data_IF_443624034890
#
_entry.id   IF_443624034890
#
_cell.length_a   1.000
_cell.length_b   1.000
_cell.length_c   1.000
_cell.angle_alpha   90.00
_cell.angle_beta   90.00
_cell.angle_gamma   90.00
#
_symmetry.space_group_name_H-M   'P 1'
#
loop_
_entity.id
_entity.type
_entity.pdbx_description
1 polymer ?
#
# COMPACT_ATOMS: atom_id res chain seq x y z
N UNK A 1 12.72 -32.24 32.41
CA UNK A 1 14.05 -31.79 32.99
C UNK A 1 13.60 -30.57 33.80
N UNK A 2 11.40 -30.12 34.00
CA UNK A 2 11.53 -28.76 34.75
C UNK A 2 11.04 -29.50 36.23
N UNK A 3 10.89 -30.26 36.41
CA UNK A 3 10.15 -30.85 37.79
C UNK A 3 11.36 -31.07 38.53
N UNK A 4 12.67 -31.21 38.32
CA UNK A 4 14.17 -31.67 39.02
C UNK A 4 15.15 -30.48 39.80
N UNK A 5 14.35 -29.39 39.01
CA UNK A 5 14.83 -28.06 38.94
C UNK A 5 14.33 -27.44 40.08
N UNK A 6 13.11 -27.53 40.09
CA UNK A 6 12.05 -27.37 41.31
C UNK A 6 12.08 -27.73 42.49
N UNK A 7 12.42 -28.99 42.27
CA UNK A 7 12.89 -30.05 43.71
C UNK A 7 14.05 -29.36 44.67
N UNK A 8 14.98 -29.01 43.75
CA UNK A 8 16.39 -28.25 44.59
C UNK A 8 16.12 -26.91 45.13
N UNK A 9 15.35 -26.31 44.30
CA UNK A 9 14.92 -25.29 44.96
C UNK A 9 14.48 -25.06 46.16
N UNK A 10 13.62 -25.50 46.36
CA UNK A 10 12.84 -26.12 47.48
C UNK A 10 13.63 -26.64 48.66
N UNK A 11 14.45 -27.41 48.64
CA UNK A 11 14.94 -28.34 49.56
C UNK A 11 16.58 -27.19 50.19
N UNK A 12 16.84 -26.12 49.24
CA UNK A 12 17.59 -25.37 49.75
C UNK A 12 17.15 -23.92 50.59
N UNK A 13 15.35 -23.79 49.98
CA UNK A 13 15.11 -22.53 51.39
C UNK A 13 14.08 -23.24 52.52
N UNK A 14 14.69 -24.60 52.51
CA UNK A 14 13.67 -25.12 54.10
C UNK A 14 15.20 -25.56 55.08
N UNK A 15 16.59 -25.88 54.27
CA UNK A 15 17.83 -25.42 55.43
C UNK A 15 18.04 -24.31 55.17
N UNK A 16 17.76 -23.08 54.82
CA UNK A 16 17.80 -22.05 55.26
C UNK A 16 17.36 -21.49 56.15
N UNK A 17 16.12 -21.85 56.29
CA UNK A 17 14.94 -21.64 57.36
C UNK A 17 15.25 -21.91 58.66
N UNK A 18 16.10 -23.31 58.88
CA UNK A 18 16.23 -24.27 59.64
C UNK A 18 17.33 -23.56 60.58
N UNK A 19 18.17 -23.41 59.90
CA UNK A 19 20.02 -22.66 60.30
C UNK A 19 19.59 -21.31 61.41
N UNK A 20 18.25 -20.67 60.87
CA UNK A 20 17.96 -19.44 61.81
C UNK A 20 17.33 -19.47 63.21
N UNK A 21 16.54 -20.52 63.51
CA UNK A 21 15.95 -20.99 64.76
C UNK A 21 16.15 -21.20 66.18
N UNK A 22 17.73 -21.42 65.79
CA UNK A 22 18.52 -22.23 67.11
C UNK A 22 19.47 -21.40 67.35
N UNK A 23 19.34 -20.07 68.67
CA UNK A 23 19.69 -19.09 69.15
C UNK A 23 18.92 -18.46 70.71
N UNK A 24 19.03 -19.34 71.55
CA UNK A 24 18.23 -18.56 72.70
C UNK A 24 17.58 -19.85 73.84
N UNK A 25 18.62 -20.61 74.47
CA UNK A 25 18.16 -20.31 75.96
C UNK A 25 19.43 -21.27 77.01
N UNK A 26 20.27 -20.72 77.64
CA UNK A 26 20.77 -21.25 78.48
C UNK A 26 20.72 -20.15 80.02
N UNK A 27 19.90 -20.65 80.40
CA UNK A 27 19.81 -20.06 81.93
C UNK A 27 20.54 -20.59 83.04
N UNK A 28 22.08 -19.65 83.26
CA UNK A 28 22.86 -19.95 84.40
C UNK A 28 22.67 -18.56 85.30
N UNK A 29 21.84 -19.04 86.57
CA UNK A 29 21.76 -18.45 87.71
C UNK A 29 23.17 -18.75 88.49
N UNK A 30 24.01 -17.42 88.26
CA UNK A 30 25.17 -17.52 89.40
C UNK A 30 24.68 -16.20 90.93
N UNK A 31 24.20 -16.02 91.67
CA UNK A 31 24.55 -15.62 92.94
C UNK A 31 26.11 -14.78 92.85
N UNK A 32 25.57 -13.60 94.03
CA UNK A 32 26.76 -12.72 94.28
C UNK A 32 27.69 -11.67 93.94
N UNK A 33 27.74 -10.45 94.10
CA UNK A 33 28.04 -9.91 95.04
C UNK A 33 27.44 -8.21 95.23
N UNK A 34 26.97 -7.99 96.11
CA UNK A 34 26.34 -6.50 95.99
C UNK A 34 27.92 -5.52 96.86
N UNK A 35 28.77 -4.72 95.70
CA UNK A 35 29.72 -4.30 96.12
C UNK A 35 29.69 -2.67 95.25
N UNK A 36 30.13 -2.21 96.37
CA UNK A 36 30.39 -0.52 96.17
C UNK A 36 31.02 0.04 94.60
N UNK A 37 30.31 1.01 93.73
CA UNK A 37 30.81 2.07 93.01
C UNK A 37 32.22 2.10 92.95
N UNK A 38 33.21 1.69 91.60
CA UNK A 38 34.15 2.99 91.14
C UNK A 38 34.03 3.43 89.69
N UNK A 39 33.67 4.95 90.02
CA UNK A 39 33.43 5.28 88.69
C UNK A 39 35.15 5.40 87.87
N UNK A 40 34.99 4.87 86.83
CA UNK A 40 35.63 4.72 85.76
C UNK A 40 35.60 5.99 85.19
N UNK A 41 36.33 7.13 85.01
CA UNK A 41 37.06 7.81 83.92
C UNK A 41 35.84 8.88 82.97
N UNK A 42 34.75 10.04 83.22
CA UNK A 42 33.92 10.25 82.55
C UNK A 42 34.77 11.38 81.08
N UNK A 43 36.19 11.05 80.80
CA UNK A 43 36.51 11.37 79.96
C UNK A 43 36.04 10.19 78.17
N UNK A 44 36.41 8.88 79.29
CA UNK A 44 36.34 8.09 78.16
C UNK A 44 35.17 7.71 77.20
N UNK A 45 33.90 8.27 78.28
CA UNK A 45 32.18 7.43 78.03
C UNK A 45 31.53 9.03 77.30
N UNK A 46 32.20 10.65 77.85
CA UNK A 46 31.60 11.02 77.03
C UNK A 46 32.23 11.35 75.52
N UNK A 47 33.02 10.73 74.99
CA UNK A 47 34.06 10.78 73.85
C UNK A 47 32.66 10.18 73.11
N UNK A 48 32.95 8.34 73.49
CA UNK A 48 32.17 7.94 72.71
C UNK A 48 30.48 8.11 72.28
N UNK A 49 29.99 8.90 73.80
CA UNK A 49 28.48 9.84 73.52
C UNK A 49 28.74 10.42 72.58
N UNK A 50 29.95 11.31 71.79
CA UNK A 50 30.02 12.46 71.34
C UNK A 50 30.03 12.24 69.56
N UNK A 51 30.39 10.48 69.67
CA UNK A 51 30.72 10.15 68.67
C UNK A 51 29.40 9.20 68.01
N UNK A 52 28.72 8.78 68.62
CA UNK A 52 27.76 8.49 68.92
C UNK A 52 26.45 9.19 67.89
N UNK A 53 26.79 10.05 69.03
CA UNK A 53 25.70 11.44 68.51
C UNK A 53 26.20 12.07 66.63
N UNK A 54 27.41 12.05 66.96
CA UNK A 54 27.65 12.26 65.35
C UNK A 54 27.44 11.47 64.18
N UNK A 55 27.85 10.07 64.49
CA UNK A 55 27.05 8.76 63.83
C UNK A 55 25.24 9.60 63.56
N UNK A 56 24.57 9.53 64.59
CA UNK A 56 23.40 9.53 64.27
C UNK A 56 23.03 10.73 63.51
N UNK A 57 23.66 11.61 63.49
CA UNK A 57 23.17 12.59 63.04
C UNK A 57 23.72 12.48 61.47
N UNK A 58 25.40 11.40 61.35
CA UNK A 58 25.18 11.52 59.79
C UNK A 58 24.31 10.47 59.03
N UNK A 59 23.99 9.61 59.64
CA UNK A 59 22.63 8.88 59.55
C UNK A 59 21.33 9.63 59.01
N UNK A 60 20.93 10.81 59.81
CA UNK A 60 19.88 11.60 59.25
C UNK A 60 19.98 12.34 58.16
N UNK A 61 21.29 12.80 57.93
CA UNK A 61 21.91 13.66 56.93
C UNK A 61 21.91 12.74 55.27
N UNK A 62 22.39 11.47 55.41
CA UNK A 62 22.20 10.82 54.70
C UNK A 62 20.66 10.37 54.25
N UNK A 63 20.01 9.67 55.32
CA UNK A 63 18.57 9.71 54.87
C UNK A 63 17.53 10.21 54.03
N UNK A 64 18.18 12.04 54.88
CA UNK A 64 17.70 12.60 54.06
C UNK A 64 18.24 13.07 52.58
N UNK A 65 19.27 12.58 52.71
CA UNK A 65 19.77 12.65 50.74
C UNK A 65 19.33 11.80 50.13
N UNK A 66 19.44 10.64 50.93
CA UNK A 66 18.76 9.42 49.82
C UNK A 66 17.00 9.61 49.83
N UNK A 67 16.41 10.12 50.60
CA UNK A 67 15.05 10.58 50.34
C UNK A 67 14.76 11.50 48.76
N UNK A 68 15.52 12.87 48.68
CA UNK A 68 15.87 13.80 47.84
C UNK A 68 15.91 13.08 46.57
N UNK A 69 16.76 12.03 46.51
CA UNK A 69 17.72 11.32 45.56
C UNK A 69 16.62 10.58 45.05
N UNK A 70 15.72 10.01 45.82
CA UNK A 70 14.81 9.21 45.91
C UNK A 70 13.41 9.66 45.06
N UNK A 71 13.29 10.42 45.53
CA UNK A 71 12.07 11.52 44.93
C UNK A 71 12.32 11.74 43.71
N UNK A 72 13.55 12.55 43.56
CA UNK A 72 14.30 12.86 41.70
C UNK A 72 14.12 11.43 41.31
N UNK A 73 14.40 10.47 41.53
CA UNK A 73 14.40 9.36 40.58
C UNK A 73 12.95 9.09 40.11
N UNK A 74 12.05 8.84 41.11
CA UNK A 74 10.87 8.71 41.03
C UNK A 74 9.76 9.52 40.11
N UNK A 75 10.22 11.00 39.91
CA UNK A 75 10.02 12.22 39.10
C UNK A 75 10.63 12.15 37.63
N UNK A 76 11.88 11.66 37.38
CA UNK A 76 12.67 11.13 36.18
C UNK A 76 12.08 10.13 35.81
N UNK A 77 11.82 9.32 36.40
CA UNK A 77 10.76 7.81 36.10
C UNK A 77 9.64 7.77 35.32
N UNK A 78 8.85 8.54 35.90
CA UNK A 78 7.16 9.51 35.52
C UNK A 78 7.51 10.10 34.42
N UNK A 79 8.57 10.93 34.40
CA UNK A 79 8.75 11.82 32.97
C UNK A 79 9.24 10.99 31.95
N UNK A 80 9.94 9.79 32.23
CA UNK A 80 10.42 9.02 31.28
C UNK A 80 9.41 8.27 30.36
N UNK A 81 8.44 7.59 31.78
CA UNK A 81 6.90 6.74 30.82
C UNK A 81 6.30 7.89 30.30
N UNK A 82 5.74 8.63 30.72
CA UNK A 82 5.25 9.90 29.68
C UNK A 82 5.79 10.06 28.58
N UNK A 83 7.28 10.30 28.40
CA UNK A 83 7.42 10.36 26.99
C UNK A 83 8.35 9.22 26.13
N UNK A 84 7.83 8.06 26.78
CA UNK A 84 7.63 7.11 25.90
C UNK A 84 6.29 6.70 25.41
N UNK A 85 5.02 7.24 26.47
CA UNK A 85 3.50 6.61 26.09
C UNK A 85 3.67 8.21 24.83
N UNK A 86 3.95 9.04 24.88
CA UNK A 86 3.79 9.95 23.55
C UNK A 86 4.11 9.04 22.29
N UNK A 87 6.09 8.88 22.38
CA UNK A 87 6.18 8.15 21.56
C UNK A 87 5.36 7.49 20.89
N UNK A 88 4.92 6.31 22.00
CA UNK A 88 4.20 4.81 21.37
C UNK A 88 3.25 5.29 20.30
N UNK A 89 2.13 6.43 21.08
CA UNK A 89 1.31 7.11 20.31
C UNK A 89 1.87 7.54 19.30
N UNK A 90 2.89 8.49 19.10
CA UNK A 90 3.27 8.79 17.34
C UNK A 90 3.79 7.65 16.86
N UNK A 91 4.26 6.72 17.01
CA UNK A 91 4.37 5.58 16.17
C UNK A 91 3.25 4.76 16.05
N UNK A 92 2.18 4.45 16.96
CA UNK A 92 0.90 4.19 16.26
C UNK A 92 0.30 4.62 14.92
N UNK A 93 0.00 5.99 15.54
CA UNK A 93 -0.09 6.81 14.54
C UNK A 93 0.26 6.74 13.03
N UNK A 94 1.48 6.44 13.23
CA UNK A 94 2.48 6.80 12.23
C UNK A 94 2.30 5.51 11.07
N UNK A 95 1.91 4.30 11.85
CA UNK A 95 1.95 3.11 11.12
C UNK A 95 0.45 3.02 11.00
N UNK A 96 -0.72 3.52 11.36
CA UNK A 96 -1.72 4.04 10.70
C UNK A 96 -2.23 4.12 9.18
N UNK A 97 -1.45 5.89 9.42
CA UNK A 97 -1.53 6.13 8.36
C UNK A 97 -0.58 5.70 7.00
N UNK A 98 0.71 4.62 7.47
CA UNK A 98 1.58 3.91 6.41
C UNK A 98 0.53 3.03 6.37
N UNK A 99 -0.28 2.25 6.83
CA UNK A 99 -1.46 1.56 6.52
C UNK A 99 -2.22 1.67 5.57
N UNK A 100 -2.78 2.76 6.07
CA UNK A 100 -3.71 3.42 5.43
C UNK A 100 -3.35 3.95 3.93
N UNK A 101 -2.52 4.90 3.49
CA UNK A 101 -1.76 4.83 2.49
C UNK A 101 -1.22 4.34 1.53
N UNK A 102 -0.72 2.76 1.99
CA UNK A 102 -0.61 1.39 1.49
C UNK A 102 -1.97 1.30 0.81
N UNK A 103 -3.05 0.78 1.60
CA UNK A 103 -4.11 0.20 1.37
C UNK A 103 -5.08 1.04 0.06
N UNK A 104 -4.68 2.54 0.21
CA UNK A 104 -5.07 3.17 -0.66
C UNK A 104 -4.17 2.80 -2.23
N UNK A 105 -3.08 3.16 -2.06
CA UNK A 105 -2.07 2.89 -3.17
C UNK A 105 -2.39 1.39 -3.62
N UNK A 106 -2.19 0.52 -3.02
CA UNK A 106 -3.01 -0.65 -3.35
C UNK A 106 -4.42 -1.17 -4.18
N UNK A 107 -4.91 -0.51 -3.77
CA UNK A 107 -6.96 -0.40 -4.55
C UNK A 107 -6.22 0.24 -5.89
N UNK A 108 -5.42 1.83 -5.81
CA UNK A 108 -5.43 2.09 -7.13
C UNK A 108 -4.41 1.98 -8.23
N UNK A 109 -3.63 0.73 -7.80
CA UNK A 109 -2.93 0.06 -8.45
C UNK A 109 -3.83 -1.39 -9.00
N UNK A 110 -4.31 -1.85 -8.64
CA UNK A 110 -5.69 -2.49 -9.21
C UNK A 110 -6.20 -2.02 -10.07
N UNK A 111 -7.20 -0.79 -9.67
CA UNK A 111 -8.08 -0.34 -10.30
C UNK A 111 -7.02 -0.12 -12.04
N UNK A 112 -5.71 -0.17 -11.70
CA UNK A 112 -5.00 0.77 -13.53
C UNK A 112 -5.21 -0.45 -13.78
N UNK A 113 -3.97 -1.87 -12.81
CA UNK A 113 -4.00 -3.08 -13.71
C UNK A 113 -5.16 -3.53 -14.43
N UNK A 114 -6.08 -3.41 -13.49
CA UNK A 114 -7.44 -4.30 -14.02
C UNK A 114 -8.16 -3.50 -15.58
N UNK A 115 -8.22 -2.15 -15.68
CA UNK A 115 -8.11 -1.67 -16.92
C UNK A 115 -6.92 -2.13 -17.55
N UNK A 116 -5.72 -2.26 -17.52
CA UNK A 116 -5.19 -2.63 -18.82
C UNK A 116 -5.42 -3.94 -19.27
N UNK A 117 -5.66 -4.88 -18.21
CA UNK A 117 -5.82 -6.10 -18.89
C UNK A 117 -6.95 -6.37 -19.68
N UNK A 118 -7.89 -5.25 -19.61
CA UNK A 118 -9.30 -5.25 -20.19
C UNK A 118 -8.92 -4.81 -21.50
N UNK A 119 -8.16 -3.68 -21.69
CA UNK A 119 -7.41 -2.80 -22.83
C UNK A 119 -6.45 -4.12 -23.69
N UNK A 120 -5.68 -4.73 -23.15
CA UNK A 120 -4.97 -5.83 -23.28
C UNK A 120 -5.44 -6.33 -24.07
N UNK A 121 -7.27 -7.09 -23.37
CA UNK A 121 -7.72 -8.66 -23.82
C UNK A 121 -8.59 -7.81 -25.17
N UNK A 122 -8.77 -6.56 -25.12
CA UNK A 122 -9.69 -5.81 -26.17
C UNK A 122 -8.61 -5.89 -27.13
N UNK A 123 -7.61 -5.63 -27.40
CA UNK A 123 -6.17 -5.22 -28.63
C UNK A 123 -6.04 -6.86 -29.08
N UNK A 124 -6.05 -8.16 -27.90
CA UNK A 124 -5.86 -9.24 -28.33
C UNK A 124 -7.38 -9.94 -29.47
N UNK A 125 -8.84 -9.86 -28.79
CA UNK A 125 -9.50 -9.97 -29.52
C UNK A 125 -9.62 -9.21 -30.75
N UNK A 126 -9.18 -7.80 -30.99
CA UNK A 126 -8.93 -6.92 -32.09
C UNK A 126 -8.04 -7.88 -32.96
N UNK A 127 -7.21 -8.09 -32.28
CA UNK A 127 -6.04 -8.76 -33.63
C UNK A 127 -6.43 -9.59 -33.73
N UNK A 128 -7.37 -10.70 -33.33
CA UNK A 128 -7.86 -12.32 -33.70
C UNK A 128 -8.53 -11.59 -35.14
N UNK A 129 -9.67 -10.78 -34.64
CA UNK A 129 -10.59 -10.55 -35.29
C UNK A 129 -10.01 -9.52 -37.00
N UNK A 130 -8.91 -8.95 -36.79
CA UNK A 130 -8.09 -8.86 -37.70
C UNK A 130 -7.23 -9.76 -38.63
N UNK A 131 -6.95 -11.09 -38.11
CA UNK A 131 -6.39 -12.23 -38.39
C UNK A 131 -7.11 -13.01 -39.36
N UNK A 132 -8.67 -13.11 -38.93
CA UNK A 132 -9.82 -13.54 -39.20
C UNK A 132 -9.92 -12.84 -40.71
N UNK A 133 -9.85 -11.98 -41.09
CA UNK A 133 -9.97 -10.86 -42.63
C UNK A 133 -9.91 -11.96 -43.54
N UNK A 134 -10.64 -11.64 -44.32
CA UNK A 134 -10.69 -12.56 -45.68
C UNK A 134 -8.97 -12.58 -46.68
N UNK A 135 -7.95 -13.74 -46.36
CA UNK A 135 -6.55 -13.01 -47.41
C UNK A 135 -7.19 -13.37 -48.90
N UNK A 136 -8.01 -13.59 -48.89
CA UNK A 136 -8.25 -13.32 -50.75
C UNK A 136 -9.28 -12.27 -50.60
N UNK A 137 -9.19 -11.02 -51.34
CA UNK A 137 -10.63 -10.12 -51.90
C UNK A 137 -11.48 -10.40 -51.40
N UNK A 138 -11.99 -9.47 -50.70
CA UNK A 138 -13.87 -9.52 -50.37
C UNK A 138 -14.52 -10.27 -51.69
N UNK A 139 -15.63 -11.67 -51.33
CA UNK A 139 -16.02 -11.88 -52.50
C UNK A 139 -16.76 -10.55 -53.42
N UNK A 140 -16.25 -10.80 -54.41
CA UNK A 140 -17.50 -9.97 -55.69
C UNK A 140 -18.58 -9.85 -54.94
N UNK A 141 -19.60 -9.91 -54.31
CA UNK A 141 -20.89 -9.90 -53.85
C UNK A 141 -20.24 -8.73 -52.36
N UNK A 142 -19.06 -8.87 -51.26
CA UNK A 142 -18.72 -7.72 -50.29
C UNK A 142 -18.22 -6.65 -51.16
N UNK A 143 -17.90 -6.48 -51.84
CA UNK A 143 -16.92 -4.99 -52.41
C UNK A 143 -18.33 -4.55 -53.03
N UNK A 144 -19.28 -4.88 -53.32
CA UNK A 144 -20.43 -4.41 -53.87
C UNK A 144 -21.24 -3.75 -52.77
N UNK A 145 -21.04 -4.30 -51.31
CA UNK A 145 -21.95 -4.01 -50.45
C UNK A 145 -21.12 -2.26 -49.41
N UNK A 146 -19.86 -2.68 -49.55
CA UNK A 146 -19.07 -1.03 -49.23
C UNK A 146 -19.31 -0.18 -50.60
N UNK A 147 -19.28 -0.57 -51.59
CA UNK A 147 -19.23 0.37 -52.75
C UNK A 147 -20.82 1.04 -52.67
N UNK A 148 -21.46 0.17 -53.14
CA UNK A 148 -23.22 0.81 -51.70
C UNK A 148 -23.13 1.81 -51.37
N UNK A 149 -22.64 1.18 -50.08
CA UNK A 149 -22.88 2.07 -48.97
C UNK A 149 -22.20 3.54 -49.26
N UNK A 150 -21.01 3.44 -50.14
CA UNK A 150 -20.15 4.55 -50.26
C UNK A 150 -21.26 5.52 -51.39
N UNK A 151 -22.23 5.39 -52.53
CA UNK A 151 -22.48 5.60 -53.64
C UNK A 151 -24.08 6.13 -52.95
N UNK A 152 -24.39 6.11 -51.58
CA UNK A 152 -25.76 6.31 -50.99
C UNK A 152 -25.80 7.96 -51.51
N UNK A 153 -24.75 8.45 -51.12
CA UNK A 153 -25.28 10.29 -51.90
C UNK A 153 -24.57 10.76 -53.13
N UNK A 154 -24.31 9.43 -53.54
CA UNK A 154 -23.87 9.71 -55.11
C UNK A 154 -24.81 9.31 -56.20
N UNK A 155 -26.14 9.76 -56.04
CA UNK A 155 -27.22 9.20 -57.07
C UNK A 155 -28.63 8.93 -55.98
N UNK A 156 -29.59 8.23 -56.74
CA UNK A 156 -29.43 7.65 -58.50
C UNK A 156 -30.06 9.66 -59.15
N UNK A 157 -28.89 9.37 -59.88
CA UNK A 157 -29.37 10.27 -60.89
C UNK A 157 -29.97 10.08 -62.24
N UNK A 158 -30.62 10.84 -62.84
CA UNK A 158 -31.19 10.64 -64.23
C UNK A 158 -30.27 10.28 -65.21
N UNK A 159 -28.73 11.27 -65.62
CA UNK A 159 -27.73 11.24 -66.10
C UNK A 159 -26.71 11.90 -65.22
N UNK A 160 -25.35 11.67 -66.21
CA UNK A 160 -24.39 12.31 -65.34
C UNK A 160 -24.39 13.83 -65.46
N UNK A 161 -25.37 14.68 -66.68
CA UNK A 161 -25.07 16.51 -66.69
C UNK A 161 -26.07 16.62 -65.68
N UNK A 162 -27.15 15.89 -64.99
CA UNK A 162 -28.14 16.00 -63.60
C UNK A 162 -26.99 15.91 -62.34
N UNK A 163 -26.08 14.95 -62.36
CA UNK A 163 -25.13 15.20 -61.05
C UNK A 163 -24.73 16.68 -60.72
N UNK A 164 -25.15 17.28 -59.72
CA UNK A 164 -24.94 18.43 -59.03
C UNK A 164 -23.70 18.99 -58.22
N UNK A 165 -23.01 17.97 -58.35
CA UNK A 165 -21.31 18.25 -57.50
C UNK A 165 -20.07 18.76 -58.55
N UNK A 166 -20.61 18.42 -59.83
CA UNK A 166 -19.74 19.06 -61.12
C UNK A 166 -18.18 17.79 -60.46
N UNK A 167 -18.10 17.05 -59.76
CA UNK A 167 -16.92 16.46 -59.72
C UNK A 167 -16.98 15.20 -60.36
N UNK A 168 -15.68 14.81 -61.37
CA UNK A 168 -15.49 13.46 -61.77
C UNK A 168 -15.37 11.91 -60.59
N UNK A 169 -16.12 11.02 -61.19
CA UNK A 169 -16.24 10.08 -60.51
C UNK A 169 -17.24 9.20 -60.83
N UNK A 170 -17.39 8.24 -59.87
CA UNK A 170 -18.14 7.27 -59.76
C UNK A 170 -19.77 7.33 -58.85
N UNK A 171 -20.99 7.16 -60.20
CA UNK A 171 -22.45 7.53 -59.61
C UNK A 171 -23.68 6.53 -59.75
N UNK A 172 -24.27 6.69 -59.10
CA UNK A 172 -25.28 5.59 -59.43
C UNK A 172 -26.51 6.47 -60.63
N UNK A 173 -26.56 6.33 -61.61
CA UNK A 173 -27.51 6.61 -62.49
C UNK A 173 -28.44 6.05 -62.81
N UNK A 174 -29.76 6.32 -62.84
CA UNK A 174 -31.14 5.35 -63.57
C UNK A 174 -31.44 6.75 -64.65
N UNK A 175 -31.34 5.59 -65.42
CA UNK A 175 -31.72 6.18 -67.29
C UNK A 175 -33.51 6.05 -67.29
N UNK A 176 -34.25 4.95 -66.34
CA UNK A 176 -35.40 5.30 -66.65
C UNK A 176 -35.56 4.61 -64.88
N UNK A 177 -37.15 5.03 -64.56
CA UNK A 177 -38.04 4.89 -63.39
C UNK A 177 -37.68 3.06 -63.13
N UNK A 178 -37.93 2.57 -64.69
CA UNK A 178 -38.29 0.93 -64.27
C UNK A 178 -37.34 0.35 -64.33
N UNK A 179 -35.97 0.53 -64.70
CA UNK A 179 -34.86 0.28 -64.40
C UNK A 179 -34.19 0.61 -63.05
N UNK A 180 -32.86 -0.39 -62.73
CA UNK A 180 -32.41 -0.76 -61.52
C UNK A 180 -31.34 0.20 -61.38
N UNK A 181 -30.96 1.19 -60.64
CA UNK A 181 -29.90 2.34 -60.90
C UNK A 181 -28.53 1.87 -60.98
N UNK A 182 -27.40 1.91 -61.70
CA UNK A 182 -26.61 1.22 -61.79
C UNK A 182 -24.90 1.90 -62.04
N UNK A 183 -24.21 1.51 -61.24
CA UNK A 183 -22.67 2.22 -61.17
C UNK A 183 -22.20 2.59 -62.40
N UNK A 184 -22.24 4.25 -63.12
CA UNK A 184 -21.69 4.58 -63.95
C UNK A 184 -20.21 5.39 -63.48
N UNK A 185 -19.51 6.00 -64.28
CA UNK A 185 -18.37 6.98 -64.17
C UNK A 185 -18.85 8.37 -65.05
N UNK A 186 -19.04 9.09 -64.12
CA UNK A 186 -19.25 10.98 -64.78
C UNK A 186 -18.45 11.55 -64.84
N UNK A 187 -17.32 11.44 -66.28
CA UNK A 187 -16.40 12.90 -66.12
C UNK A 187 -17.00 14.08 -66.25
N UNK A 188 -16.97 15.07 -65.86
CA UNK A 188 -17.28 16.42 -65.42
C UNK A 188 -16.40 17.40 -65.07
N UNK A 189 -15.24 17.25 -65.42
CA UNK A 189 -13.64 18.10 -65.28
C UNK A 189 -13.69 18.74 -67.01
N UNK A 190 -13.52 17.83 -67.89
CA UNK A 190 -13.02 17.46 -69.16
C UNK A 190 -14.62 17.83 -70.13
N UNK A 191 -14.12 18.80 -71.57
CA UNK A 191 -15.38 18.57 -72.12
C UNK A 191 -16.80 19.35 -72.21
N UNK A 192 -16.50 20.32 -70.81
CA UNK A 192 -17.71 20.83 -70.53
C UNK A 192 -18.40 19.95 -69.13
N UNK A 193 -17.93 18.72 -68.86
CA UNK A 193 -18.70 18.00 -68.23
C UNK A 193 -20.21 17.21 -68.36
N UNK A 194 -20.58 16.56 -67.78
CA UNK A 194 -21.76 15.74 -67.62
C UNK A 194 -21.69 14.63 -68.73
N UNK A 195 -20.50 14.04 -68.63
CA UNK A 195 -19.84 12.74 -69.44
C UNK A 195 -19.95 11.77 -69.39
N UNK A 196 -21.21 10.36 -69.40
CA UNK A 196 -21.32 8.96 -69.63
C UNK A 196 -19.92 8.55 -69.82
N UNK A 197 -19.59 7.90 -69.12
CA UNK A 197 -18.06 7.07 -69.63
C UNK A 197 -18.45 5.64 -70.15
N UNK A 198 -18.90 5.03 -71.14
CA UNK A 198 -19.10 3.73 -71.65
C UNK A 198 -17.77 2.88 -71.42
N UNK A 199 -16.74 3.06 -71.88
CA UNK A 199 -15.65 2.80 -71.92
C UNK A 199 -14.45 3.22 -72.29
N UNK A 200 -13.55 2.89 -71.14
CA UNK A 200 -12.22 3.71 -71.25
C UNK A 200 -10.85 2.50 -71.48
N UNK A 201 -9.63 3.26 -71.68
CA UNK A 201 -8.30 2.22 -71.89
C UNK A 201 -7.30 3.08 -71.53
N UNK A 202 -6.56 2.84 -70.69
CA UNK A 202 -5.17 3.72 -70.81
C UNK A 202 -3.73 2.74 -70.76
N UNK A 203 -4.40 1.65 -70.09
CA UNK A 203 -2.70 0.41 -69.78
C UNK A 203 -2.73 -0.12 -70.20
N UNK A 204 -3.62 -1.03 -71.14
CA UNK A 204 -3.74 -2.45 -71.46
C UNK A 204 -3.94 -3.52 -70.57
N UNK A 205 -4.66 -3.30 -69.23
CA UNK A 205 -4.77 -3.98 -67.88
C UNK A 205 -5.74 -4.99 -67.95
N UNK A 206 -7.14 -4.79 -69.22
CA UNK A 206 -8.32 -5.52 -68.91
C UNK A 206 -7.73 -6.39 -70.62
N UNK A 207 -8.64 -7.62 -70.70
CA UNK A 207 -8.87 -8.49 -71.72
C UNK A 207 -9.64 -8.39 -72.21
N UNK A 208 -10.57 -8.65 -73.48
CA UNK A 208 -11.55 -7.63 -74.25
C UNK A 208 -11.60 -8.77 -75.14
N UNK A 209 -11.11 -10.11 -75.19
CA UNK A 209 -10.95 -10.61 -76.54
C UNK A 209 -11.70 -12.28 -75.73
#
# INVERSE_FOLDING_TARGET
>A
MLSSVFGFVLCLNVVLLSTVVSASNDTNTSTVDNSLISSPSGYGFEMIMAKLDYLQYKLLEMDFVMKEHSEGIGQNQAHLEKVFGSMLWAISRLDQAVGNNLTALQAQSWKILSRQTICANHELMRNEIFSLRPKQGLSPGARSLYDLQGMRHKGPFESCQNEPSKVSGKYLIRATNDVEPFPAYCEQTKFGGGWLVIQHRFKGALDFF
#
